data_IF_502794364692
#
_entry.id   IF_502794364692
#
_cell.length_a   1.000
_cell.length_b   1.000
_cell.length_c   1.000
_cell.angle_alpha   90.00
_cell.angle_beta   90.00
_cell.angle_gamma   90.00
#
_symmetry.space_group_name_H-M   'P 1'
#
loop_
_entity.id
_entity.type
_entity.pdbx_description
1 polymer ?
#
# COMPACT_ATOMS: atom_id res chain seq x y z
N UNK A 1 -4.09 10.91 -11.48
CA UNK A 1 -3.12 10.87 -12.72
C UNK A 1 -4.71 10.52 -14.04
N UNK A 2 -4.65 10.38 -14.74
CA UNK A 2 -5.26 10.16 -15.70
C UNK A 2 -4.77 8.36 -16.25
N UNK A 3 -4.79 7.55 -16.54
CA UNK A 3 -5.28 6.09 -16.63
C UNK A 3 -5.29 5.88 -18.53
N UNK A 4 -4.99 4.52 -19.18
CA UNK A 4 -5.40 4.59 -20.35
C UNK A 4 -4.92 2.79 -20.38
N UNK A 5 -5.95 2.55 -21.43
CA UNK A 5 -5.42 1.06 -21.66
C UNK A 5 -5.68 0.79 -23.24
N UNK A 6 -4.21 0.44 -24.11
CA UNK A 6 -4.66 0.76 -25.58
C UNK A 6 -5.02 2.03 -26.10
N UNK A 7 -4.58 3.13 -25.59
CA UNK A 7 -5.12 4.46 -25.97
C UNK A 7 -6.44 4.99 -25.38
N UNK A 8 -7.45 4.26 -24.88
CA UNK A 8 -8.86 4.25 -24.39
C UNK A 8 -9.16 4.85 -22.48
N UNK A 9 -9.45 5.83 -21.80
CA UNK A 9 -9.14 6.37 -20.98
C UNK A 9 -10.17 5.26 -20.03
N UNK A 10 -9.45 5.14 -18.83
CA UNK A 10 -9.91 4.38 -17.44
C UNK A 10 -10.46 5.28 -16.55
N UNK A 11 -11.81 5.17 -16.67
CA UNK A 11 -12.42 6.49 -16.02
C UNK A 11 -12.28 6.21 -14.44
N UNK A 12 -12.43 4.80 -13.97
CA UNK A 12 -12.05 4.35 -12.64
C UNK A 12 -11.71 2.63 -12.79
N UNK A 13 -10.84 2.51 -12.02
CA UNK A 13 -10.51 0.92 -11.39
C UNK A 13 -12.16 -0.26 -11.20
N UNK A 14 -12.11 -0.74 -11.58
CA UNK A 14 -12.91 -2.02 -11.72
C UNK A 14 -12.49 -3.00 -10.61
N UNK A 15 -13.70 -3.08 -9.28
CA UNK A 15 -13.19 -4.26 -8.46
C UNK A 15 -13.12 -5.63 -9.05
N UNK A 16 -13.55 -5.95 -10.29
CA UNK A 16 -13.27 -6.73 -10.72
C UNK A 16 -12.11 -7.58 -12.46
N UNK A 17 -12.35 -6.17 -12.63
CA UNK A 17 -11.24 -6.16 -14.02
C UNK A 17 -10.37 -5.52 -14.00
N UNK A 18 -10.04 -5.05 -12.89
CA UNK A 18 -9.02 -3.63 -12.84
C UNK A 18 -8.92 -3.10 -13.62
N UNK A 19 -8.14 -2.44 -14.22
CA UNK A 19 -8.09 -1.78 -15.42
C UNK A 19 -9.31 -1.66 -16.86
N UNK A 20 -9.60 -2.93 -16.80
CA UNK A 20 -10.16 -3.30 -17.68
C UNK A 20 -12.40 -3.45 -17.38
N UNK A 21 -12.73 -3.69 -18.58
CA UNK A 21 -14.24 -3.69 -18.42
C UNK A 21 -14.68 -5.09 -18.59
N UNK A 22 -15.88 -5.52 -18.44
CA UNK A 22 -16.29 -7.06 -18.58
C UNK A 22 -16.13 -7.27 -20.15
N UNK A 23 -15.93 -6.44 -20.91
CA UNK A 23 -16.21 -7.10 -22.78
C UNK A 23 -14.35 -7.17 -23.24
N UNK A 24 -13.48 -6.61 -21.80
CA UNK A 24 -12.29 -6.86 -22.26
C UNK A 24 -11.00 -7.71 -20.75
N UNK A 25 -12.50 -8.06 -20.08
CA UNK A 25 -12.32 -9.00 -18.92
C UNK A 25 -11.02 -8.21 -18.14
N UNK A 26 -9.71 -8.46 -17.00
CA UNK A 26 -8.95 -8.40 -15.80
C UNK A 26 -7.61 -7.63 -16.99
N UNK A 27 -7.63 -6.66 -16.64
CA UNK A 27 -6.33 -5.85 -16.77
C UNK A 27 -5.67 -5.39 -15.73
N UNK A 28 -4.47 -6.09 -15.85
CA UNK A 28 -3.42 -5.39 -14.64
C UNK A 28 -2.58 -4.29 -15.21
N UNK A 29 -2.44 -3.67 -16.57
CA UNK A 29 -1.53 -2.75 -16.71
C UNK A 29 -2.01 -1.69 -17.80
N UNK A 30 -1.69 -0.43 -17.80
CA UNK A 30 -1.81 0.88 -18.45
C UNK A 30 -0.72 1.63 -18.61
N UNK A 31 -1.30 2.93 -19.22
CA UNK A 31 -0.57 4.22 -19.05
C UNK A 31 -0.96 5.26 -18.13
N UNK A 32 0.07 5.63 -17.75
CA UNK A 32 -0.85 7.38 -16.95
C UNK A 32 0.02 8.36 -17.51
N UNK A 33 -0.81 9.58 -16.85
CA UNK A 33 -0.07 10.99 -17.36
C UNK A 33 -0.83 11.72 -16.17
N UNK A 34 -0.03 12.83 -15.88
CA UNK A 34 -0.61 13.49 -14.78
C UNK A 34 -1.32 14.64 -15.50
N UNK A 35 -2.35 15.23 -14.49
CA UNK A 35 -3.36 16.58 -14.86
C UNK A 35 -2.84 17.38 -14.07
N UNK A 36 -2.46 18.92 -14.71
CA UNK A 36 -2.61 19.89 -14.38
C UNK A 36 -3.97 20.72 -14.06
N UNK A 37 -4.52 20.72 -12.56
CA UNK A 37 -5.79 21.22 -12.16
C UNK A 37 -5.60 22.50 -12.47
N UNK A 38 -4.64 23.21 -12.59
CA UNK A 38 -4.34 24.84 -12.35
C UNK A 38 -3.56 25.22 -10.49
N UNK A 39 -4.21 26.47 -10.30
CA UNK A 39 -4.47 27.05 -9.01
C UNK A 39 -5.77 26.44 -8.38
N UNK A 40 -5.97 25.66 -7.39
CA UNK A 40 -6.56 24.92 -6.81
C UNK A 40 -6.70 25.50 -4.98
N UNK A 41 -5.83 26.49 -5.16
CA UNK A 41 -5.64 26.87 -3.47
C UNK A 41 -6.95 27.56 -3.05
N UNK A 42 -8.14 27.90 -3.82
CA UNK A 42 -9.02 28.42 -3.65
C UNK A 42 -10.27 27.55 -3.93
N UNK A 43 -10.15 26.81 -4.17
CA UNK A 43 -11.52 25.35 -4.00
C UNK A 43 -11.23 24.90 -2.62
N UNK A 44 -12.87 24.17 -2.50
CA UNK A 44 -12.93 23.49 -1.27
C UNK A 44 -12.65 21.76 -1.96
N UNK A 45 -12.49 21.08 -1.03
CA UNK A 45 -12.50 19.58 -1.52
C UNK A 45 -13.44 19.12 -2.33
N UNK A 46 -14.54 19.04 -2.57
CA UNK A 46 -15.44 18.87 -3.41
C UNK A 46 -15.59 19.65 -4.43
N UNK A 47 -14.83 20.56 -4.91
CA UNK A 47 -14.70 21.62 -6.24
C UNK A 47 -13.53 20.97 -6.87
N UNK A 48 -12.55 20.93 -5.96
CA UNK A 48 -11.10 20.04 -6.42
C UNK A 48 -11.90 18.78 -7.25
N UNK A 49 -12.89 17.57 -6.76
CA UNK A 49 -13.02 16.58 -6.85
C UNK A 49 -14.39 16.45 -8.40
N UNK A 50 -14.99 17.49 -8.06
CA UNK A 50 -15.54 17.92 -8.98
C UNK A 50 -14.32 18.04 -10.64
N UNK A 51 -13.96 18.83 -10.36
CA UNK A 51 -12.60 19.51 -11.10
C UNK A 51 -12.13 18.26 -12.12
N UNK A 52 -11.53 17.05 -11.09
CA UNK A 52 -10.89 16.17 -11.52
C UNK A 52 -12.14 14.99 -12.32
N UNK A 53 -13.04 14.87 -11.98
CA UNK A 53 -13.92 14.15 -12.64
C UNK A 53 -13.83 15.12 -14.01
N UNK A 54 -14.32 16.06 -14.05
CA UNK A 54 -14.56 16.52 -15.50
C UNK A 54 -13.16 16.68 -15.99
N UNK A 55 -12.10 16.90 -15.84
CA UNK A 55 -10.44 16.56 -16.17
C UNK A 55 -10.55 15.17 -16.54
N UNK A 56 -11.15 14.15 -15.97
CA UNK A 56 -11.53 12.50 -16.49
C UNK A 56 -9.98 12.16 -15.97
N UNK A 57 -9.65 12.53 -14.51
CA UNK A 57 -8.57 11.85 -13.75
C UNK A 57 -9.64 10.52 -13.44
N UNK A 58 -8.57 9.44 -13.07
CA UNK A 58 -9.09 8.03 -12.98
C UNK A 58 -9.20 8.06 -11.62
N UNK A 59 -10.33 7.45 -10.92
CA UNK A 59 -10.74 7.10 -9.79
C UNK A 59 -10.70 5.98 -9.28
N UNK A 60 -9.96 5.94 -8.56
CA UNK A 60 -9.17 4.53 -7.78
C UNK A 60 -10.02 4.32 -6.27
N UNK A 61 -9.95 3.13 -5.91
CA UNK A 61 -10.76 2.41 -4.77
C UNK A 61 -10.35 2.68 -3.10
N UNK A 62 -9.95 4.29 -3.23
CA UNK A 62 -9.61 4.96 -1.57
C UNK A 62 -8.24 4.70 -1.42
N UNK A 63 -7.12 4.98 -2.35
CA UNK A 63 -5.38 4.95 -2.00
C UNK A 63 -5.16 5.55 -0.77
N UNK A 64 -4.46 5.02 -0.38
CA UNK A 64 -3.80 5.29 1.11
C UNK A 64 -2.32 5.47 0.51
N UNK A 65 -1.38 5.25 1.63
CA UNK A 65 -0.42 5.41 1.63
C UNK A 65 0.22 4.91 -0.01
N UNK A 66 2.28 5.71 0.29
CA UNK A 66 2.80 5.27 -1.19
C UNK A 66 4.18 5.16 -0.43
N UNK A 67 4.82 4.70 -1.33
CA UNK A 67 6.64 4.16 -0.97
C UNK A 67 7.50 4.35 -2.35
N UNK A 68 7.94 5.73 -2.52
CA UNK A 68 9.37 4.97 -3.50
C UNK A 68 10.20 3.94 -3.05
N UNK A 69 10.58 3.47 -4.24
CA UNK A 69 11.63 2.33 -4.27
C UNK A 69 13.02 2.90 -4.32
N UNK A 70 13.77 2.48 -2.69
CA UNK A 70 14.81 2.83 -2.52
C UNK A 70 15.92 2.63 -3.08
N UNK A 71 15.70 1.28 -3.57
CA UNK A 71 16.88 0.30 -4.36
C UNK A 71 17.54 1.58 -5.12
N UNK A 72 18.77 1.57 -4.85
CA UNK A 72 20.23 1.98 -5.72
C UNK A 72 19.65 1.94 -7.78
N UNK A 73 20.12 3.00 -8.19
CA UNK A 73 19.85 2.98 -9.67
C UNK A 73 18.69 3.91 -10.46
N UNK A 74 19.23 3.98 -11.79
CA UNK A 74 17.99 4.99 -12.74
C UNK A 74 16.74 4.10 -12.67
N UNK A 75 16.58 3.11 -12.85
CA UNK A 75 15.07 1.92 -13.22
C UNK A 75 13.98 2.54 -11.52
N UNK A 76 14.81 2.36 -10.34
CA UNK A 76 14.14 2.23 -9.26
C UNK A 76 13.73 3.50 -8.84
N UNK A 77 14.33 4.73 -9.29
CA UNK A 77 13.72 5.60 -8.81
C UNK A 77 12.91 6.34 -9.68
N UNK A 78 12.54 5.64 -10.66
CA UNK A 78 11.17 6.15 -11.35
C UNK A 78 10.57 5.33 -10.72
N UNK A 79 10.24 4.31 -9.90
CA UNK A 79 9.22 3.12 -9.39
C UNK A 79 8.67 4.17 -8.24
N UNK A 80 7.21 4.16 -7.76
CA UNK A 80 6.24 4.36 -6.56
C UNK A 80 5.41 3.40 -6.61
N UNK A 81 5.16 2.94 -5.60
CA UNK A 81 4.59 1.95 -4.81
C UNK A 81 3.07 2.22 -4.10
N UNK A 82 1.68 1.84 -4.25
CA UNK A 82 0.37 2.63 -3.32
C UNK A 82 -0.28 1.59 -3.29
N UNK A 83 -1.06 1.51 -2.33
CA UNK A 83 -2.46 0.63 -2.13
C UNK A 83 -3.35 1.22 -2.22
N UNK A 84 -4.40 0.44 -2.42
CA UNK A 84 -6.44 0.76 -2.45
C UNK A 84 -6.75 -0.05 -1.19
N UNK A 85 -7.41 0.59 -0.45
CA UNK A 85 -7.47 0.06 1.06
C UNK A 85 -8.93 -0.74 0.60
N UNK A 86 -9.86 0.06 -0.91
CA UNK A 86 -11.27 -0.23 -1.38
C UNK A 86 -12.07 -0.39 0.56
N UNK A 87 -12.43 -1.82 0.26
CA UNK A 87 -13.52 -2.23 1.58
C UNK A 87 -13.40 -3.64 1.92
N UNK A 88 -14.05 -3.97 2.80
CA UNK A 88 -13.36 -5.68 3.41
C UNK A 88 -14.10 -6.92 2.28
N UNK A 89 -14.97 -6.35 1.94
CA UNK A 89 -15.79 -7.41 0.39
C UNK A 89 -15.42 -7.55 -0.95
N UNK A 90 -14.54 -6.15 -0.90
CA UNK A 90 -13.85 -5.95 -2.18
C UNK A 90 -12.33 -6.11 -2.24
N UNK A 91 -11.64 -5.77 -3.37
CA UNK A 91 -10.66 -6.12 -4.14
C UNK A 91 -9.11 -4.88 -3.67
N UNK A 92 -9.14 -4.94 -2.31
CA UNK A 92 -7.83 -4.17 -2.32
C UNK A 92 -6.85 -4.64 -3.21
N UNK A 93 -5.58 -3.59 -3.77
CA UNK A 93 -5.00 -3.74 -4.62
C UNK A 93 -3.14 -2.79 -4.24
N UNK A 94 -2.12 -3.42 -4.38
CA UNK A 94 -1.10 -2.75 -4.56
C UNK A 94 -0.70 -2.54 -5.71
N UNK A 95 -0.21 -1.39 -6.29
CA UNK A 95 -0.15 -0.84 -7.11
C UNK A 95 1.47 -0.56 -7.44
N UNK A 96 1.94 -0.35 -8.54
CA UNK A 96 2.87 0.21 -9.23
C UNK A 96 2.93 1.05 -10.09
N UNK A 97 3.49 2.32 -9.61
CA UNK A 97 3.93 3.37 -10.79
C UNK A 97 5.09 3.35 -11.53
N UNK A 98 5.87 3.41 -12.66
CA UNK A 98 6.66 3.47 -13.63
C UNK A 98 6.70 5.21 -14.31
N UNK A 99 7.16 5.78 -13.90
CA UNK A 99 7.71 7.03 -14.79
C UNK A 99 7.90 7.06 -15.87
N UNK A 100 8.09 7.62 -16.87
CA UNK A 100 9.50 7.62 -18.06
C UNK A 100 10.53 8.09 -17.48
N UNK A 101 10.51 9.62 -17.35
CA UNK A 101 11.21 10.49 -16.60
C UNK A 101 10.48 10.94 -15.43
N UNK A 102 11.07 10.90 -14.35
CA UNK A 102 10.44 11.85 -12.97
C UNK A 102 10.96 13.01 -12.87
N UNK A 103 12.50 13.09 -13.02
CA UNK A 103 12.97 14.04 -12.91
C UNK A 103 12.70 15.24 -13.90
N UNK A 104 12.45 15.16 -15.15
CA UNK A 104 12.47 16.39 -16.16
C UNK A 104 11.02 16.48 -16.67
N UNK A 105 10.49 15.65 -16.48
CA UNK A 105 9.02 15.54 -17.23
C UNK A 105 8.10 14.16 -16.57
N UNK A 106 8.11 14.69 -15.26
CA UNK A 106 7.04 13.67 -14.08
C UNK A 106 5.66 14.16 -14.75
N UNK A 107 4.88 15.02 -15.46
CA UNK A 107 3.59 15.39 -16.36
C UNK A 107 3.51 14.29 -17.51
N UNK A 108 4.18 13.65 -17.89
CA UNK A 108 4.57 12.51 -19.09
C UNK A 108 3.79 11.44 -18.64
N UNK A 109 3.99 11.37 -17.29
CA UNK A 109 3.68 9.92 -16.39
C UNK A 109 4.62 8.75 -16.70
N UNK A 110 4.30 7.51 -17.21
CA UNK A 110 4.50 6.49 -17.56
C UNK A 110 4.05 5.43 -17.69
N UNK A 111 3.65 4.35 -17.03
CA UNK A 111 3.22 3.25 -17.00
C UNK A 111 2.36 2.76 -15.65
N UNK A 112 1.23 2.32 -15.07
CA UNK A 112 0.79 2.02 -14.02
C UNK A 112 0.32 0.34 -14.20
N UNK A 113 1.02 -0.43 -12.99
CA UNK A 113 0.37 -2.12 -12.56
C UNK A 113 -0.27 -2.60 -11.33
N UNK A 114 -1.12 -3.32 -11.93
CA UNK A 114 -1.57 -4.30 -10.46
C UNK A 114 -0.85 -5.30 -10.37
N UNK A 115 -0.19 -5.42 -9.13
CA UNK A 115 1.07 -6.11 -8.70
C UNK A 115 0.26 -7.15 -7.82
N UNK A 116 -0.51 -7.07 -7.04
CA UNK A 116 -1.58 -7.54 -6.79
C UNK A 116 -2.78 -7.04 -6.86
N UNK A 117 -3.63 -8.26 -6.55
CA UNK A 117 -5.02 -8.39 -7.56
C UNK A 117 -6.37 -8.38 -6.62
N UNK A 118 -5.86 -8.38 -5.34
CA UNK A 118 -7.05 -8.52 -4.28
C UNK A 118 -7.47 -10.03 -3.92
N UNK A 119 -6.80 -10.83 -4.64
CA UNK A 119 -7.30 -12.34 -4.22
C UNK A 119 -6.29 -12.99 -3.59
N UNK A 120 -5.21 -12.68 -3.11
CA UNK A 120 -4.60 -13.28 -2.96
C UNK A 120 -4.59 -13.04 -1.07
N UNK A 121 -5.65 -12.99 -0.41
CA UNK A 121 -6.05 -13.00 0.58
C UNK A 121 -5.41 -12.00 1.70
N UNK A 122 -5.12 -10.80 0.93
CA UNK A 122 -4.97 -9.56 1.76
C UNK A 122 -6.16 -8.57 2.12
N UNK A 123 -6.20 -8.16 2.76
CA UNK A 123 -7.39 -7.14 2.80
C UNK A 123 -7.57 -5.29 3.59
N UNK A 124 -7.93 -4.37 2.60
CA UNK A 124 -7.50 -2.83 3.29
C UNK A 124 -6.58 -2.84 3.66
N UNK A 125 -5.67 -2.76 2.83
CA UNK A 125 -4.46 -2.60 2.53
C UNK A 125 -4.41 -0.78 3.21
N UNK A 126 -3.55 -0.20 4.27
CA UNK A 126 -3.13 1.15 4.08
C UNK A 126 -1.67 1.88 4.18
N UNK A 127 -1.30 1.42 5.01
CA UNK A 127 0.23 2.11 5.52
C UNK A 127 1.48 0.77 4.12
N UNK A 128 2.52 1.54 3.53
CA UNK A 128 3.13 0.83 3.22
C UNK A 128 5.02 1.40 3.12
N UNK A 129 5.94 0.70 2.77
CA UNK A 129 7.41 0.99 3.25
C UNK A 129 7.74 0.09 2.24
N UNK A 130 9.16 0.39 1.73
CA UNK A 130 10.07 -0.48 1.14
C UNK A 130 11.49 0.03 1.66
N UNK A 131 11.73 -1.60 2.00
CA UNK A 131 13.60 -1.42 2.47
C UNK A 131 14.39 -1.60 1.29
N UNK A 132 15.56 -1.76 1.68
CA UNK A 132 16.98 -1.57 0.75
C UNK A 132 16.76 -2.54 -0.24
N UNK A 133 16.22 -4.03 0.42
CA UNK A 133 16.06 -4.95 -0.16
C UNK A 133 15.25 -5.15 -1.32
N UNK A 134 14.00 -4.40 -1.51
CA UNK A 134 13.41 -4.01 -2.94
C UNK A 134 11.77 -4.99 -2.13
N UNK A 135 12.06 -5.18 -0.59
CA UNK A 135 10.24 -5.87 -0.14
C UNK A 135 9.50 -4.75 0.48
N UNK A 136 8.24 -4.77 -0.16
CA UNK A 136 7.34 -4.06 0.56
C UNK A 136 6.72 -4.67 1.61
N UNK A 137 6.76 -3.96 2.51
CA UNK A 137 6.07 -3.85 3.68
C UNK A 137 4.58 -3.73 3.78
N UNK A 138 3.34 -3.72 3.87
CA UNK A 138 2.16 -3.52 4.29
C UNK A 138 1.05 -3.79 5.52
N UNK A 139 0.89 -3.04 5.90
CA UNK A 139 -0.54 -3.64 6.95
C UNK A 139 -1.81 -3.46 6.37
N UNK A 140 -2.50 -4.24 7.07
CA UNK A 140 -4.45 -3.74 6.64
C UNK A 140 -4.46 -2.77 7.92
N UNK A 141 -6.03 -2.05 7.56
CA UNK A 141 -6.68 -1.34 8.50
C UNK A 141 -8.20 -1.86 8.31
N UNK A 142 -8.44 -3.07 8.63
CA UNK A 142 -9.57 -3.39 8.40
C UNK A 142 -10.93 -2.98 8.92
N UNK A 143 -10.85 -1.34 9.78
CA UNK A 143 -11.87 -1.03 10.70
C UNK A 143 -12.47 -1.72 11.37
N UNK A 144 -13.68 -1.73 12.07
CA UNK A 144 -14.78 -2.67 12.69
C UNK A 144 -15.25 -3.68 11.88
N UNK A 145 -14.22 -4.28 11.09
CA UNK A 145 -14.61 -5.65 10.96
C UNK A 145 -14.09 -7.26 11.47
N UNK A 146 -14.77 -7.94 11.61
CA UNK A 146 -13.95 -9.32 12.12
C UNK A 146 -13.11 -9.54 11.39
N UNK A 147 -11.72 -9.43 11.29
CA UNK A 147 -10.96 -9.70 10.79
C UNK A 147 -9.37 -8.87 11.63
N UNK A 148 -8.51 -10.25 12.01
CA UNK A 148 -7.40 -9.99 12.68
C UNK A 148 -6.53 -9.45 11.90
N UNK A 149 -5.92 -8.00 11.71
CA UNK A 149 -5.60 -7.34 11.25
C UNK A 149 -3.98 -7.88 10.72
N UNK A 150 -3.33 -7.86 9.88
CA UNK A 150 -2.33 -8.85 9.33
C UNK A 150 -1.25 -7.62 8.85
N UNK A 151 0.39 -8.08 8.79
CA UNK A 151 1.58 -7.10 8.00
C UNK A 151 1.53 -8.32 7.03
N UNK A 152 1.61 -7.84 5.45
CA UNK A 152 2.41 -8.34 4.73
C UNK A 152 3.83 -7.67 4.05
N UNK A 153 4.00 -9.05 3.56
CA UNK A 153 5.77 -8.94 2.67
C UNK A 153 5.28 -8.99 1.35
N UNK A 154 5.70 -8.25 0.27
CA UNK A 154 5.70 -8.17 -1.50
C UNK A 154 7.00 -7.89 -1.79
N UNK A 155 7.80 -9.02 -2.43
CA UNK A 155 9.45 -8.95 -3.03
C UNK A 155 9.06 -8.50 -4.42
N UNK A 156 9.38 -7.31 -4.65
CA UNK A 156 9.51 -6.93 -6.42
C UNK A 156 10.30 -7.24 -7.03
N UNK A 157 10.86 -8.09 -6.83
CA UNK A 157 11.51 -8.98 -8.04
C UNK A 157 11.29 -10.46 -8.30
N UNK A 158 10.89 -11.29 -7.26
CA UNK A 158 9.91 -12.15 -7.29
C UNK A 158 8.51 -12.48 -7.60
N UNK A 159 7.76 -11.27 -6.64
CA UNK A 159 6.19 -11.57 -6.86
C UNK A 159 5.58 -12.13 -5.55
N UNK A 160 6.82 -12.91 -4.54
CA UNK A 160 6.87 -13.58 -3.56
C UNK A 160 6.06 -12.86 -2.26
N UNK A 161 4.90 -13.19 -1.91
CA UNK A 161 3.75 -12.83 -1.03
C UNK A 161 3.26 -13.04 0.40
N UNK A 162 3.73 -12.68 1.30
CA UNK A 162 3.70 -13.66 2.86
C UNK A 162 3.32 -12.96 3.60
N UNK A 163 2.40 -13.52 4.61
CA UNK A 163 2.38 -12.55 5.97
C UNK A 163 3.30 -13.08 6.58
N UNK A 164 3.71 -11.90 7.00
CA UNK A 164 4.85 -11.86 8.27
C UNK A 164 4.48 -11.31 9.70
N UNK A 165 3.39 -10.48 9.82
CA UNK A 165 2.97 -10.83 11.61
C UNK A 165 1.66 -10.35 11.43
N UNK A 166 0.69 -11.24 12.00
CA UNK A 166 -0.37 -10.33 12.75
C UNK A 166 -0.59 -10.04 13.99
N UNK A 167 -1.81 -9.26 14.59
CA UNK A 167 -2.49 -9.08 15.46
C UNK A 167 -2.57 -10.06 16.89
N UNK A 168 -2.60 -10.70 18.03
CA UNK A 168 -2.56 -12.07 18.61
C UNK A 168 -3.93 -12.24 18.61
N UNK A 169 -4.41 -12.90 17.75
CA UNK A 169 -5.99 -13.14 18.21
C UNK A 169 -6.59 -13.15 19.28
N UNK A 170 -6.18 -13.88 20.24
CA UNK A 170 -6.68 -13.48 21.62
C UNK A 170 -7.47 -12.32 22.25
N UNK A 171 -6.50 -11.10 21.50
CA UNK A 171 -7.38 -9.85 22.23
C UNK A 171 -8.38 -9.33 20.76
N UNK A 172 -8.41 -9.73 20.01
CA UNK A 172 -8.32 -9.17 18.60
C UNK A 172 -9.80 -9.74 18.14
N UNK A 173 -9.87 -11.10 17.96
CA UNK A 173 -10.66 -12.18 17.14
C UNK A 173 -12.16 -11.87 17.97
N UNK A 174 -13.18 -11.75 17.16
CA UNK A 174 -14.33 -12.23 18.35
C UNK A 174 -15.42 -13.06 17.54
N UNK A 175 -14.56 -13.95 17.33
CA UNK A 175 -15.13 -15.15 16.81
C UNK A 175 -14.75 -16.36 17.71
N UNK A 176 -13.37 -15.72 18.59
CA UNK A 176 -13.07 -17.07 19.72
C UNK A 176 -14.52 -17.18 21.11
N UNK A 177 -15.08 -17.93 21.44
CA UNK A 177 -16.25 -17.87 22.41
C UNK A 177 -15.34 -17.89 23.73
N UNK A 178 -16.36 -17.35 24.56
CA UNK A 178 -15.68 -17.02 25.89
C UNK A 178 -14.21 -16.93 26.16
N UNK A 179 -14.15 -15.49 25.44
CA UNK A 179 -12.95 -15.13 25.06
C UNK A 179 -12.58 -14.03 26.67
N UNK A 180 -12.18 -14.16 27.17
CA UNK A 180 -12.19 -12.76 28.51
C UNK A 180 -10.90 -12.08 28.55
N UNK A 181 -10.11 -12.26 27.12
CA UNK A 181 -8.95 -11.36 27.03
C UNK A 181 -9.32 -10.49 25.66
N UNK A 182 -10.22 -10.44 24.90
CA UNK A 182 -10.68 -9.59 24.10
C UNK A 182 -10.97 -8.33 24.25
N UNK A 183 -10.26 -7.78 23.53
CA UNK A 183 -10.24 -5.78 24.10
C UNK A 183 -10.97 -5.09 22.81
N UNK A 184 -10.97 -5.49 21.67
CA UNK A 184 -11.57 -4.98 20.38
C UNK A 184 -11.20 -5.79 19.09
N UNK A 185 -12.42 -5.25 18.25
CA UNK A 185 -12.03 -5.86 16.63
C UNK A 185 -11.52 -5.42 16.05
N UNK A 186 -11.74 -3.99 16.23
CA UNK A 186 -10.69 -2.64 15.53
C UNK A 186 -9.73 -2.56 15.57
N UNK A 187 -8.77 -3.22 15.02
CA UNK A 187 -7.46 -3.59 15.91
C UNK A 187 -6.28 -2.86 14.49
N UNK A 188 -5.60 -2.09 14.00
CA UNK A 188 -4.84 -1.98 12.95
C UNK A 188 -2.86 -1.86 13.52
N UNK A 189 -1.99 -1.74 12.33
CA UNK A 189 -0.61 -1.00 12.52
C UNK A 189 -0.75 -0.01 11.47
N UNK A 190 -0.03 0.94 12.16
CA UNK A 190 0.36 2.24 11.31
C UNK A 190 1.66 2.56 11.27
N UNK A 191 1.85 3.38 10.71
CA UNK A 191 3.30 3.93 10.19
C UNK A 191 4.38 3.18 10.37
N UNK A 192 4.31 1.92 9.59
CA UNK A 192 5.44 1.18 9.28
C UNK A 192 6.48 1.71 8.30
N UNK A 193 8.06 1.69 9.19
CA UNK A 193 8.96 2.62 8.42
C UNK A 193 10.24 1.50 8.41
N UNK A 194 10.82 1.28 7.24
CA UNK A 194 12.37 0.99 7.54
C UNK A 194 13.03 1.27 8.09
N UNK A 195 13.47 0.56 9.48
CA UNK A 195 14.54 0.85 10.57
C UNK A 195 16.24 0.62 10.43
N UNK A 196 16.50 0.02 9.06
CA UNK A 196 17.47 -0.89 8.37
C UNK A 196 18.78 0.29 9.21
N UNK A 197 18.95 1.43 8.53
CA UNK A 197 19.89 2.17 8.84
C UNK A 197 20.02 2.17 10.49
N UNK A 198 19.10 1.89 11.30
CA UNK A 198 19.23 2.76 12.94
C UNK A 198 19.59 0.84 13.31
N UNK A 199 18.60 0.24 13.08
CA UNK A 199 18.49 -1.28 14.48
C UNK A 199 19.15 -2.50 13.66
N UNK A 200 19.29 -2.43 12.16
CA UNK A 200 20.22 -3.07 11.46
C UNK A 200 19.18 -4.41 10.40
N UNK A 201 19.45 -4.76 9.26
CA UNK A 201 18.83 -5.04 8.01
C UNK A 201 17.89 -5.99 8.77
N UNK A 202 16.79 -5.98 8.31
CA UNK A 202 15.23 -6.90 9.01
C UNK A 202 14.41 -5.93 9.50
N UNK A 203 14.94 -4.96 10.69
CA UNK A 203 13.92 -4.05 11.48
C UNK A 203 13.44 -2.94 10.42
N UNK A 204 11.60 -2.90 11.35
CA UNK A 204 11.03 -2.07 10.95
C UNK A 204 10.54 -1.53 11.92
N UNK A 205 9.70 -0.09 12.35
CA UNK A 205 8.99 0.41 13.30
C UNK A 205 7.78 0.92 12.94
N UNK A 206 6.76 0.59 13.76
CA UNK A 206 5.38 0.58 13.67
C UNK A 206 4.64 0.91 14.57
N UNK A 207 3.49 1.51 14.68
CA UNK A 207 2.48 1.18 15.83
C UNK A 207 1.74 0.67 15.79
N UNK A 208 0.79 -0.19 17.31
CA UNK A 208 -0.45 -0.71 16.91
C UNK A 208 -1.41 0.39 17.28
N UNK A 209 -2.60 0.49 16.98
CA UNK A 209 -3.58 1.33 17.25
C UNK A 209 -4.90 0.14 17.38
N UNK A 210 -5.57 0.12 18.72
CA UNK A 210 -6.23 -0.74 19.36
C UNK A 210 -7.81 0.01 19.68
N UNK A 211 -8.58 0.73 18.49
CA UNK A 211 -9.68 1.40 18.82
C UNK A 211 -10.17 0.87 20.15
N UNK A 212 -10.39 1.27 20.94
CA UNK A 212 -11.17 0.99 22.11
C UNK A 212 -11.95 2.31 22.70
N UNK A 213 -13.03 2.54 22.38
CA UNK A 213 -13.59 3.66 23.20
C UNK A 213 -13.61 3.79 24.58
N UNK A 214 -12.74 4.73 25.17
CA UNK A 214 -12.34 4.88 26.62
C UNK A 214 -13.96 5.67 27.32
N UNK A 215 -14.59 4.90 28.31
CA UNK A 215 -16.16 5.38 28.74
C UNK A 215 -15.02 6.58 29.77
N UNK A 216 -14.44 6.17 30.39
CA UNK A 216 -13.47 7.25 31.71
C UNK A 216 -13.27 8.33 30.69
N UNK A 217 -12.47 8.27 29.63
CA UNK A 217 -12.07 9.65 29.06
C UNK A 217 -12.56 9.41 27.77
N UNK A 218 -13.97 9.86 26.78
CA UNK A 218 -14.03 10.03 25.78
C UNK A 218 -13.24 10.69 24.38
N UNK A 219 -12.07 11.64 25.28
CA UNK A 219 -11.15 11.60 23.91
C UNK A 219 -10.10 11.37 24.02
N UNK A 220 -9.70 9.89 24.59
CA UNK A 220 -8.73 9.18 24.70
C UNK A 220 -9.57 7.75 23.62
N UNK A 221 -9.49 7.59 22.47
CA UNK A 221 -10.07 6.48 21.87
C UNK A 221 -8.89 5.08 20.94
N UNK A 222 -8.02 4.99 21.24
CA UNK A 222 -6.51 4.00 21.08
C UNK A 222 -6.47 3.74 22.40
N UNK A 223 -6.04 2.53 21.95
CA UNK A 223 -4.66 1.62 22.89
C UNK A 223 -3.58 1.45 21.88
N UNK A 224 -2.59 2.49 22.16
CA UNK A 224 -1.38 2.47 21.77
C UNK A 224 0.00 1.57 21.96
N UNK A 225 0.64 1.31 21.09
CA UNK A 225 1.89 1.15 21.39
C UNK A 225 2.87 0.86 20.07
N UNK A 226 3.75 1.20 20.61
CA UNK A 226 5.25 1.25 19.35
C UNK A 226 5.81 -0.11 19.58
N UNK A 227 6.39 -0.69 18.41
CA UNK A 227 6.74 -2.06 18.09
C UNK A 227 8.06 -1.68 17.65
N UNK A 228 9.12 -2.56 17.68
CA UNK A 228 10.11 -3.27 16.90
C UNK A 228 10.00 -4.79 16.49
N UNK A 229 9.90 -4.94 14.77
CA UNK A 229 9.21 -5.71 14.29
C UNK A 229 10.56 -6.47 13.21
N UNK A 230 11.19 -7.66 14.00
CA UNK A 230 11.62 -8.02 12.49
C UNK A 230 11.32 -9.26 11.82
N UNK A 231 12.33 -8.60 10.31
CA UNK A 231 11.78 -9.46 9.29
C UNK A 231 13.24 -10.40 8.48
N UNK A 232 13.35 -11.37 8.86
CA UNK A 232 14.37 -12.11 8.65
C UNK A 232 14.85 -11.67 6.99
N UNK A 233 15.72 -10.99 6.86
CA UNK A 233 16.23 -10.79 5.44
C UNK A 233 16.56 -11.73 4.58
N UNK A 234 16.20 -12.96 4.43
CA UNK A 234 16.41 -14.08 3.98
C UNK A 234 14.46 -14.33 3.18
N UNK A 235 13.75 -13.46 4.06
CA UNK A 235 12.12 -14.06 3.33
C UNK A 235 11.99 -12.85 2.79
N UNK A 236 11.67 -13.57 1.55
CA UNK A 236 11.28 -12.51 0.67
C UNK A 236 12.86 -12.03 -0.11
N UNK A 237 13.64 -13.02 -0.08
CA UNK A 237 15.33 -12.40 -1.02
C UNK A 237 15.10 -12.73 -1.91
N UNK A 238 15.06 -11.76 -2.45
CA UNK A 238 15.16 -11.78 -4.50
C UNK A 238 16.75 -12.41 -4.36
N UNK A 239 17.40 -13.42 -5.45
CA UNK A 239 18.75 -13.77 -5.40
C UNK A 239 19.76 -13.00 -5.54
N UNK A 240 20.30 -12.64 -3.96
CA UNK A 240 21.48 -11.79 -3.53
C UNK A 240 22.41 -11.27 -5.03
N UNK A 241 21.88 -9.95 -5.86
CA UNK A 241 23.00 -9.26 -6.37
C UNK A 241 24.14 -9.97 -6.10
N UNK A 242 25.12 -10.67 -6.82
CA UNK A 242 26.67 -10.65 -6.08
C UNK A 242 26.88 -8.93 -6.00
N UNK A 243 27.47 -8.63 -4.57
CA UNK A 243 28.25 -7.11 -4.21
C UNK A 243 29.34 -7.66 -5.23
N UNK A 244 30.17 -6.81 -6.32
CA UNK A 244 30.94 -6.77 -7.32
C UNK A 244 31.82 -5.63 -6.19
N UNK A 245 32.69 -6.22 -5.37
CA UNK A 245 33.65 -6.01 -4.76
C UNK A 245 34.80 -5.84 -5.43
N UNK A 246 34.67 -5.03 -6.35
CA UNK A 246 35.35 -4.66 -7.60
C UNK A 246 35.22 -2.78 -8.03
N UNK A 247 35.58 -1.90 -7.13
CA UNK A 247 35.91 -0.73 -7.53
C UNK A 247 37.18 -0.18 -6.17
N UNK A 248 37.91 -0.97 -6.03
CA UNK A 248 39.50 -0.33 -5.61
C UNK A 248 40.72 -0.43 -6.45
N UNK A 249 40.53 1.22 -7.12
CA UNK A 249 41.77 2.11 -7.78
C UNK A 249 42.19 2.91 -7.24
#
# INVERSE_FOLDING_TARGET
MKVSVDGTPVDEESDLFGLGVTATGFIGKGTFSLVNLGDVSNLTQRQIEDASIAAGITRFRRPEDSAWDPRNGEKHRNDAYFVTTADVNTNCRLWRLRFDDIRKNPEKGGTIEILLTGSEGHRMLDNVTIDPFGRIVMDEDPGNNSRVSKIWLYQIATGEFVEVAHHNPKFFDPTILNNSSFITQDEESSGIIDASDILGDGWFLLDVQAHKVNTGDPELVEGGQLLAMFIDPRIGAGKRGKKNDEDED
#
